data_IF_846580479505
#
_entry.id   IF_846580479505
#
_cell.length_a   1.000
_cell.length_b   1.000
_cell.length_c   1.000
_cell.angle_alpha   90.00
_cell.angle_beta   90.00
_cell.angle_gamma   90.00
#
_symmetry.space_group_name_H-M   'P 1'
#
loop_
_entity.id
_entity.type
_entity.pdbx_description
1 polymer ?
#
# COMPACT_ATOMS: atom_id res chain seq x y z
N UNK A 1 5.80 17.57 -70.49
CA UNK A 1 5.38 16.55 -69.92
C UNK A 1 6.10 15.54 -69.15
N UNK A 2 5.56 16.07 -67.76
CA UNK A 2 6.03 15.33 -66.44
C UNK A 2 4.41 15.21 -65.30
N UNK A 3 4.34 13.81 -65.48
CA UNK A 3 3.19 12.93 -65.09
C UNK A 3 3.47 13.40 -63.11
N UNK A 4 2.34 13.90 -63.04
CA UNK A 4 2.07 13.78 -60.93
C UNK A 4 1.89 12.52 -61.06
N UNK A 5 2.12 11.64 -60.26
CA UNK A 5 1.49 9.93 -59.55
C UNK A 5 1.23 11.20 -58.55
N UNK A 6 -0.27 10.72 -57.71
CA UNK A 6 -0.67 10.65 -56.52
C UNK A 6 -0.27 10.16 -55.36
N UNK A 7 -0.26 10.77 -54.69
CA UNK A 7 0.12 10.12 -53.39
C UNK A 7 -1.15 9.28 -52.23
N UNK A 8 -1.20 8.01 -52.43
CA UNK A 8 -1.63 6.72 -51.58
C UNK A 8 -1.68 7.52 -50.31
N UNK A 9 -2.81 7.64 -49.90
CA UNK A 9 -3.05 7.58 -48.10
C UNK A 9 -3.39 6.27 -47.93
N UNK A 10 -2.31 5.14 -46.97
CA UNK A 10 -2.46 3.96 -46.79
C UNK A 10 -3.12 4.63 -45.28
N UNK A 11 -5.00 4.02 -45.14
CA UNK A 11 -5.45 3.78 -44.64
C UNK A 11 -5.61 2.76 -43.35
N UNK A 12 -4.67 2.69 -42.45
CA UNK A 12 -4.74 1.81 -41.36
C UNK A 12 -5.96 1.20 -40.69
N UNK A 13 -6.45 0.07 -41.27
CA UNK A 13 -7.73 -0.89 -40.75
C UNK A 13 -7.01 -1.15 -39.30
N UNK A 14 -7.77 -0.27 -38.04
CA UNK A 14 -8.47 -0.69 -37.15
C UNK A 14 -8.74 -2.15 -37.11
N UNK A 15 -8.10 -3.02 -36.61
CA UNK A 15 -8.35 -4.30 -36.09
C UNK A 15 -9.43 -4.34 -35.31
N UNK A 16 -10.09 -5.25 -35.66
CA UNK A 16 -11.77 -5.24 -34.25
C UNK A 16 -10.87 -6.28 -33.34
N UNK A 17 -10.15 -5.59 -32.33
CA UNK A 17 -10.39 -6.13 -31.07
C UNK A 17 -11.46 -6.77 -30.36
N UNK A 18 -11.63 -7.79 -30.80
CA UNK A 18 -12.76 -8.62 -30.35
C UNK A 18 -12.72 -8.40 -28.45
N UNK A 19 -13.74 -7.89 -27.77
CA UNK A 19 -13.96 -7.46 -26.31
C UNK A 19 -13.60 -8.75 -25.89
N UNK A 20 -12.32 -9.02 -24.74
CA UNK A 20 -12.27 -9.55 -23.97
C UNK A 20 -13.30 -10.18 -23.10
N UNK A 21 -13.37 -11.63 -23.33
CA UNK A 21 -14.68 -11.55 -21.54
C UNK A 21 -13.85 -11.50 -20.53
N UNK A 22 -14.69 -10.82 -19.43
CA UNK A 22 -14.40 -10.82 -17.51
C UNK A 22 -13.97 -11.73 -17.56
N UNK A 23 -12.73 -12.38 -16.72
CA UNK A 23 -12.50 -13.04 -16.28
C UNK A 23 -12.75 -13.03 -14.61
N UNK A 24 -13.77 -14.13 -14.03
CA UNK A 24 -14.70 -13.61 -12.57
C UNK A 24 -12.94 -13.57 -11.37
N UNK A 25 -13.41 -12.65 -10.76
CA UNK A 25 -12.06 -13.01 -9.61
C UNK A 25 -13.21 -13.13 -8.41
N UNK A 26 -12.40 -14.17 -8.06
CA UNK A 26 -13.57 -14.49 -6.94
C UNK A 26 -13.20 -14.13 -5.25
N UNK A 27 -13.88 -13.16 -4.45
CA UNK A 27 -12.81 -13.17 -3.07
C UNK A 27 -13.56 -13.88 -2.28
N UNK A 28 -13.07 -14.46 -0.84
CA UNK A 28 -13.22 -14.88 0.06
C UNK A 28 -12.84 -13.97 1.21
N UNK A 29 -13.21 -13.72 2.96
CA UNK A 29 -12.48 -13.32 3.84
C UNK A 29 -11.97 -13.80 3.70
N UNK A 30 -10.42 -13.30 4.74
CA UNK A 30 -8.78 -14.22 4.64
C UNK A 30 -9.23 -14.85 5.84
N UNK A 31 -10.04 -14.52 6.80
CA UNK A 31 -10.29 -15.32 8.53
C UNK A 31 -11.70 -15.84 8.18
N UNK A 32 -11.83 -16.59 8.85
CA UNK A 32 -13.21 -17.75 9.11
C UNK A 32 -13.71 -17.70 10.50
N UNK A 33 -14.93 -16.44 10.48
CA UNK A 33 -15.27 -16.58 11.88
C UNK A 33 -15.06 -15.79 12.96
N UNK A 34 -14.40 -14.69 12.75
CA UNK A 34 -13.69 -13.11 13.55
C UNK A 34 -13.92 -12.15 12.53
N UNK A 35 -15.02 -11.48 13.21
CA UNK A 35 -15.51 -9.79 13.40
C UNK A 35 -14.61 -9.78 13.90
N UNK A 36 -13.26 -8.79 13.26
CA UNK A 36 -12.34 -8.13 13.43
C UNK A 36 -12.82 -7.08 14.04
N UNK A 37 -13.17 -6.43 15.54
CA UNK A 37 -13.47 -5.54 16.12
C UNK A 37 -12.21 -4.63 16.04
N UNK A 38 -12.62 -2.94 16.24
CA UNK A 38 -11.42 -1.99 16.10
C UNK A 38 -10.16 -2.26 17.77
N UNK A 39 -10.76 -2.72 18.77
CA UNK A 39 -9.54 -3.43 20.01
C UNK A 39 -8.52 -4.47 19.40
N UNK A 40 -9.18 -5.28 18.90
CA UNK A 40 -7.99 -6.94 18.40
C UNK A 40 -7.22 -5.81 16.98
N UNK A 41 -7.39 -5.18 16.54
CA UNK A 41 -7.11 -4.59 15.12
C UNK A 41 -5.97 -3.47 15.51
N UNK A 42 -6.28 -2.58 16.99
CA UNK A 42 -5.71 -1.64 17.42
C UNK A 42 -4.77 -2.10 18.32
N UNK A 43 -4.53 -3.46 18.89
CA UNK A 43 -3.58 -3.96 19.72
C UNK A 43 -2.62 -4.87 18.75
N UNK A 44 -3.17 -5.38 17.44
CA UNK A 44 -2.25 -5.73 16.28
C UNK A 44 -1.12 -5.04 16.08
N UNK A 45 -1.74 -4.03 15.27
CA UNK A 45 -1.29 -2.59 15.52
C UNK A 45 -0.17 -2.57 16.44
N UNK A 46 -0.59 -1.95 17.38
CA UNK A 46 0.25 -1.42 18.58
C UNK A 46 1.59 -2.35 19.17
N UNK A 47 1.36 -3.99 18.96
CA UNK A 47 2.23 -5.01 19.14
C UNK A 47 3.15 -4.93 18.03
N UNK A 48 2.79 -4.58 16.75
CA UNK A 48 3.72 -3.99 15.54
C UNK A 48 4.50 -3.39 15.98
N UNK A 49 4.31 -2.14 16.05
CA UNK A 49 4.77 -0.66 16.16
C UNK A 49 5.90 -1.35 17.15
N UNK A 50 5.45 -1.38 18.17
CA UNK A 50 6.56 -2.13 19.54
C UNK A 50 7.73 -2.68 19.15
N UNK A 51 7.55 -3.73 17.97
CA UNK A 51 8.51 -4.57 17.78
C UNK A 51 9.90 -4.48 16.86
N UNK A 52 10.88 -4.46 17.82
CA UNK A 52 11.90 -4.39 16.72
C UNK A 52 11.49 -4.26 15.08
N UNK A 53 12.96 -2.68 14.26
CA UNK A 53 12.39 -3.52 12.99
C UNK A 53 13.60 -4.85 12.66
N UNK A 54 12.83 -5.79 11.87
CA UNK A 54 13.36 -6.93 11.65
C UNK A 54 14.81 -6.75 10.73
N UNK A 55 15.41 -7.62 10.41
CA UNK A 55 16.85 -7.39 9.65
C UNK A 55 16.57 -7.23 7.98
N UNK A 56 15.27 -7.91 7.39
CA UNK A 56 14.76 -7.85 6.42
C UNK A 56 14.23 -6.06 6.65
N UNK A 57 13.64 -5.28 7.07
CA UNK A 57 13.43 -4.32 7.58
C UNK A 57 14.51 -3.38 7.31
N UNK A 58 15.57 -3.66 8.02
CA UNK A 58 17.02 -2.79 7.92
C UNK A 58 17.68 -3.07 6.86
N UNK A 59 18.08 -4.41 6.16
CA UNK A 59 18.53 -4.03 4.83
C UNK A 59 18.07 -3.54 4.14
N UNK A 60 17.05 -3.44 3.91
CA UNK A 60 15.60 -2.83 2.52
C UNK A 60 15.96 -1.02 2.79
N UNK A 61 15.93 -0.75 3.97
CA UNK A 61 16.87 0.68 4.42
C UNK A 61 17.79 1.00 3.64
N UNK A 62 18.64 0.47 4.37
CA UNK A 62 20.10 0.34 4.36
C UNK A 62 20.31 0.55 2.50
N UNK A 63 19.68 -0.32 1.97
CA UNK A 63 19.53 -0.28 0.36
C UNK A 63 18.96 0.63 -0.88
N UNK A 64 18.40 1.92 -0.04
CA UNK A 64 17.87 2.92 -0.21
C UNK A 64 15.94 2.52 -0.68
N UNK A 65 15.62 1.47 0.55
CA UNK A 65 14.08 1.53 0.60
C UNK A 65 13.05 0.92 -0.03
N UNK A 66 11.89 1.34 -0.72
CA UNK A 66 10.93 1.28 -2.00
C UNK A 66 10.21 1.83 -1.62
N UNK A 67 8.86 1.04 -2.59
CA UNK A 67 7.31 1.36 -2.27
C UNK A 67 6.48 0.78 -1.86
N UNK A 68 5.25 1.42 -1.34
CA UNK A 68 3.83 0.60 -0.79
C UNK A 68 3.39 1.08 -2.04
N UNK A 69 2.73 0.37 -2.51
CA UNK A 69 1.65 0.30 -3.49
C UNK A 69 0.39 -0.31 -3.43
N UNK A 70 -0.80 0.51 -4.02
CA UNK A 70 -2.25 0.15 -4.37
C UNK A 70 -2.71 0.02 -5.90
N UNK A 71 -3.29 -1.12 -5.70
CA UNK A 71 -3.75 -1.13 -7.29
C UNK A 71 -4.80 -1.90 -7.22
N UNK A 72 -5.95 -1.33 -8.28
CA UNK A 72 -7.51 -2.35 -8.38
C UNK A 72 -7.20 -2.96 -9.63
N UNK A 73 -8.33 -4.61 -9.80
CA UNK A 73 -8.55 -4.97 -10.75
C UNK A 73 -8.58 -4.19 -12.11
N UNK A 74 -8.65 -4.51 -13.10
CA UNK A 74 -9.55 -3.77 -14.59
C UNK A 74 -10.40 -3.46 -14.26
N UNK A 75 -10.84 -2.12 -14.89
CA UNK A 75 -12.66 -1.78 -14.17
C UNK A 75 -13.82 -3.00 -14.89
N UNK A 76 -13.15 -3.74 -16.20
CA UNK A 76 -13.65 -4.66 -17.29
C UNK A 76 -13.80 -6.17 -16.71
N UNK A 77 -13.04 -5.95 -15.40
CA UNK A 77 -12.83 -7.66 -14.65
C UNK A 77 -13.80 -7.64 -14.06
N UNK A 78 -14.43 -8.94 -14.15
CA UNK A 78 -15.65 -9.61 -13.41
C UNK A 78 -15.28 -9.63 -11.52
N UNK A 79 -15.87 -9.10 -10.54
CA UNK A 79 -15.52 -9.37 -9.55
C UNK A 79 -16.86 -10.16 -8.58
N UNK A 80 -16.91 -11.13 -7.95
CA UNK A 80 -17.78 -11.91 -6.81
C UNK A 80 -16.90 -11.84 -5.53
N UNK A 81 -17.93 -11.43 -4.52
CA UNK A 81 -18.80 -10.03 -4.47
C UNK A 81 -18.74 -8.82 -5.33
N UNK A 82 -19.69 -7.99 -6.15
CA UNK A 82 -19.32 -6.78 -6.81
C UNK A 82 -19.02 -6.07 -5.83
N UNK A 83 -18.15 -5.81 -4.95
CA UNK A 83 -17.54 -5.00 -3.96
C UNK A 83 -16.03 -4.55 -4.54
N UNK A 84 -15.27 -3.12 -4.23
CA UNK A 84 -14.55 -2.94 -4.38
C UNK A 84 -13.17 -3.39 -3.85
N UNK A 85 -12.04 -4.06 -4.53
CA UNK A 85 -11.04 -4.24 -3.78
C UNK A 85 -10.11 -3.81 -4.48
N UNK A 86 -8.81 -3.93 -3.26
CA UNK A 86 -7.83 -3.26 -3.71
C UNK A 86 -6.56 -4.07 -3.04
N UNK A 87 -5.31 -4.34 -3.75
CA UNK A 87 -4.40 -4.46 -3.32
C UNK A 87 -3.01 -3.84 -2.46
N UNK A 88 -2.75 -4.27 -1.75
CA UNK A 88 -1.71 -3.27 -1.16
C UNK A 88 -0.07 -4.19 -1.31
N UNK A 89 0.41 -3.63 -1.61
CA UNK A 89 1.64 -4.20 -1.75
C UNK A 89 3.12 -3.99 -1.57
N UNK A 90 4.10 -4.31 -1.01
CA UNK A 90 5.35 -3.78 -1.56
C UNK A 90 6.58 -3.73 -2.59
N UNK A 91 7.29 -3.15 -3.04
CA UNK A 91 8.57 -2.94 -3.93
C UNK A 91 9.61 -2.51 -3.52
N UNK A 92 11.08 -2.96 -3.11
CA UNK A 92 12.14 -2.59 -3.55
C UNK A 92 12.84 -2.18 -4.85
N UNK A 93 12.22 -2.58 -5.53
CA UNK A 93 12.28 -1.68 -7.19
C UNK A 93 11.29 -1.12 -7.67
N UNK A 94 11.62 -0.90 -9.25
CA UNK A 94 10.49 -0.01 -9.30
C UNK A 94 8.79 -0.44 -9.37
N UNK A 95 8.05 0.25 -9.08
CA UNK A 95 6.44 0.05 -8.96
C UNK A 95 5.84 0.03 -10.75
N UNK A 96 6.55 0.49 -11.71
CA UNK A 96 6.04 -0.11 -13.17
C UNK A 96 6.66 -1.25 -13.62
N UNK A 97 7.97 -1.66 -13.11
CA UNK A 97 8.78 -3.22 -12.94
C UNK A 97 7.64 -4.25 -12.57
N UNK A 98 6.92 -3.71 -11.27
CA UNK A 98 6.28 -4.52 -10.66
C UNK A 98 4.84 -5.02 -11.83
N UNK A 99 3.94 -4.01 -11.70
CA UNK A 99 2.88 -3.98 -12.14
C UNK A 99 3.09 -4.87 -13.93
N UNK A 100 3.92 -4.91 -14.65
CA UNK A 100 4.09 -5.46 -15.77
C UNK A 100 4.25 -7.24 -15.23
N UNK A 101 5.45 -7.20 -14.06
CA UNK A 101 5.16 -8.37 -13.68
C UNK A 101 3.63 -9.25 -13.23
N UNK A 102 3.25 -8.38 -12.34
CA UNK A 102 2.23 -8.74 -12.22
C UNK A 102 1.00 -8.99 -13.43
N UNK A 103 1.07 -8.62 -14.37
CA UNK A 103 0.09 -8.25 -15.36
C UNK A 103 0.42 -9.90 -16.29
N UNK A 104 1.92 -9.98 -16.58
CA UNK A 104 2.10 -10.94 -17.31
C UNK A 104 2.03 -12.42 -16.27
N UNK A 105 2.19 -12.02 -15.06
CA UNK A 105 1.90 -13.60 -14.22
C UNK A 105 0.44 -14.01 -14.13
N UNK A 106 -0.46 -12.90 -13.74
CA UNK A 106 -1.88 -12.81 -13.47
C UNK A 106 -3.08 -12.94 -15.07
N UNK A 107 -2.37 -12.40 -15.63
CA UNK A 107 -3.09 -11.79 -17.28
C UNK A 107 -4.07 -11.06 -16.96
N UNK A 108 -4.03 -10.18 -16.34
CA UNK A 108 -4.87 -8.83 -16.44
C UNK A 108 -3.87 -7.62 -16.39
N UNK A 109 -4.18 -6.40 -16.79
CA UNK A 109 -3.27 -5.35 -16.50
C UNK A 109 -3.66 -4.40 -15.10
N UNK A 110 -2.61 -4.64 -14.27
CA UNK A 110 -2.99 -3.76 -12.96
C UNK A 110 -3.59 -2.59 -12.78
N UNK A 111 -4.64 -1.77 -12.45
CA UNK A 111 -5.36 -0.25 -12.36
C UNK A 111 -4.39 0.13 -11.10
N UNK A 112 -2.77 0.85 -11.36
CA UNK A 112 -2.41 1.29 -10.34
C UNK A 112 -3.23 2.43 -9.64
N UNK A 113 -3.27 2.49 -8.39
CA UNK A 113 -4.06 3.21 -7.67
C UNK A 113 -3.21 4.40 -7.36
N UNK A 114 -2.05 4.43 -5.98
CA UNK A 114 -1.16 5.42 -5.65
C UNK A 114 0.28 4.18 -5.74
N UNK A 115 1.52 4.91 -5.24
CA UNK A 115 2.57 4.53 -4.44
C UNK A 115 3.17 5.58 -3.75
N UNK A 116 3.86 5.20 -2.80
CA UNK A 116 4.67 6.49 -1.81
C UNK A 116 5.72 5.39 -1.92
N UNK A 117 6.34 6.31 -1.66
CA UNK A 117 8.07 6.02 -1.66
C UNK A 117 8.80 5.99 -0.18
N UNK A 118 9.05 4.95 1.04
CA UNK A 118 9.57 4.66 1.81
C UNK A 118 10.76 4.02 2.48
N UNK A 119 11.55 4.66 3.31
CA UNK A 119 12.79 3.69 3.63
C UNK A 119 12.13 2.42 4.21
N UNK A 120 10.99 2.67 4.97
CA UNK A 120 10.51 1.21 5.41
C UNK A 120 9.43 0.34 4.90
N UNK A 121 9.50 -0.22 3.38
CA UNK A 121 8.86 -0.19 3.28
C UNK A 121 8.13 -1.71 3.47
N UNK A 122 8.42 -2.62 3.58
CA UNK A 122 8.33 -3.94 4.73
C UNK A 122 7.53 -3.68 5.98
N UNK A 123 7.48 -2.69 6.53
CA UNK A 123 7.20 -2.27 7.61
C UNK A 123 5.47 -1.51 7.44
N UNK A 124 5.60 -0.75 6.59
CA UNK A 124 5.00 0.28 6.34
C UNK A 124 3.36 -0.70 5.71
N UNK A 125 3.97 -1.54 4.99
CA UNK A 125 2.92 -2.90 4.18
C UNK A 125 2.39 -3.06 5.36
N UNK A 126 2.95 -4.11 6.41
CA UNK A 126 2.51 -4.50 7.33
C UNK A 126 1.53 -3.83 8.51
N UNK A 127 1.58 -2.41 8.47
CA UNK A 127 1.27 -1.51 9.22
C UNK A 127 -0.41 -1.63 8.37
N UNK A 128 -0.27 -1.26 7.45
CA UNK A 128 -1.70 -0.99 6.47
C UNK A 128 -2.15 -2.54 6.52
N UNK A 129 -1.34 -3.53 6.10
CA UNK A 129 -2.46 -5.08 6.65
C UNK A 129 -3.11 -5.04 7.40
N UNK A 130 -2.44 -5.01 8.79
CA UNK A 130 -2.92 -4.98 10.42
C UNK A 130 -3.88 -3.66 10.17
N UNK A 131 -3.75 -2.56 9.87
CA UNK A 131 -5.26 -1.59 10.21
C UNK A 131 -6.70 -2.32 9.34
N UNK A 132 -6.14 -2.64 8.25
CA UNK A 132 -6.87 -3.27 6.95
C UNK A 132 -7.71 -4.78 7.47
N UNK A 133 -7.37 -5.28 8.22
CA UNK A 133 -7.06 -6.95 8.93
C UNK A 133 -8.56 -7.48 8.60
N UNK A 134 -9.52 -7.21 9.02
CA UNK A 134 -11.01 -7.20 9.16
C UNK A 134 -11.73 -6.75 7.81
N UNK A 135 -10.82 -6.42 6.73
CA UNK A 135 -11.62 -6.00 5.71
C UNK A 135 -10.73 -7.14 4.49
N UNK A 136 -9.44 -7.60 4.91
CA UNK A 136 -8.71 -7.97 4.05
C UNK A 136 -9.25 -9.40 3.87
N UNK A 137 -8.85 -9.89 2.36
CA UNK A 137 -9.56 -10.78 1.80
C UNK A 137 -8.95 -11.70 0.92
N UNK A 138 -9.03 -13.00 0.00
CA UNK A 138 -8.33 -13.67 -0.44
C UNK A 138 -8.53 -14.27 -1.34
N UNK A 139 -8.36 -14.15 -2.94
CA UNK A 139 -9.07 -14.63 -3.86
C UNK A 139 -9.03 -16.42 -3.92
N UNK A 140 -10.32 -16.47 -4.21
CA UNK A 140 -10.27 -18.32 -3.74
C UNK A 140 -11.61 -18.71 -4.70
N UNK A 141 -10.95 -20.19 -5.32
CA UNK A 141 -9.93 -20.97 -4.82
C UNK A 141 -8.58 -20.31 -4.99
N UNK A 142 -8.53 -19.70 -6.47
CA UNK A 142 -6.85 -19.07 -6.86
C UNK A 142 -7.54 -17.91 -8.12
N UNK A 143 -6.37 -17.65 -8.50
CA UNK A 143 -6.73 -16.43 -8.87
C UNK A 143 -6.51 -16.92 -11.01
N UNK A 144 -7.58 -16.32 -11.55
CA UNK A 144 -8.13 -17.17 -12.75
C UNK A 144 -6.73 -16.93 -13.82
N UNK A 145 -5.52 -15.94 -13.75
CA UNK A 145 -4.51 -16.09 -14.47
C UNK A 145 -3.27 -16.93 -14.06
N UNK A 146 -2.55 -16.94 -13.11
CA UNK A 146 -1.62 -17.72 -11.99
C UNK A 146 -2.14 -18.59 -11.32
N UNK A 147 -2.78 -19.00 -11.25
CA UNK A 147 -3.42 -20.52 -9.90
C UNK A 147 -2.75 -20.22 -8.61
N UNK A 148 -2.47 -18.76 -8.35
CA UNK A 148 -1.91 -18.54 -6.81
C UNK A 148 -3.39 -17.94 -6.07
N UNK A 149 -3.57 -18.61 -4.97
CA UNK A 149 -4.48 -17.84 -4.01
C UNK A 149 -3.95 -16.51 -3.72
N UNK A 150 -3.66 -15.14 -3.67
CA UNK A 150 -3.32 -13.80 -3.74
C UNK A 150 -4.27 -13.15 -2.20
N UNK A 151 -3.68 -13.25 -1.37
CA UNK A 151 -3.77 -12.90 0.11
C UNK A 151 -3.76 -11.47 0.59
N UNK A 152 -3.60 -10.53 -0.43
CA UNK A 152 -3.20 -8.92 0.23
C UNK A 152 -4.34 -8.17 -0.53
N UNK A 153 -5.92 -8.68 -0.63
CA UNK A 153 -7.07 -8.01 -1.31
C UNK A 153 -7.93 -7.59 -0.30
N UNK A 154 -8.02 -6.32 -0.13
CA UNK A 154 -8.77 -5.24 0.58
C UNK A 154 -10.29 -4.99 -0.02
N UNK A 155 -11.05 -5.41 1.20
CA UNK A 155 -12.51 -4.77 0.62
C UNK A 155 -12.50 -3.62 0.63
N UNK A 156 -12.01 -2.52 0.78
CA UNK A 156 -11.65 -0.97 0.77
C UNK A 156 -11.66 -0.41 -0.50
N UNK A 157 -12.28 0.88 -0.45
CA UNK A 157 -12.17 1.96 -1.72
C UNK A 157 -10.61 2.26 -1.84
N UNK A 158 -10.45 2.88 -3.23
CA UNK A 158 -9.07 3.69 -3.63
C UNK A 158 -8.77 4.69 -2.71
N UNK A 159 -9.41 5.33 -2.05
CA UNK A 159 -9.32 6.38 -1.23
C UNK A 159 -9.35 6.28 0.03
N UNK A 160 -9.32 5.23 0.89
CA UNK A 160 -9.37 4.74 1.66
C UNK A 160 -7.81 4.26 2.12
N UNK A 161 -7.50 3.06 0.74
CA UNK A 161 -6.74 2.72 0.87
C UNK A 161 -5.59 3.44 0.68
N UNK A 162 -5.59 4.72 -0.06
CA UNK A 162 -4.35 5.45 -0.27
C UNK A 162 -4.07 6.29 0.83
N UNK A 163 -5.27 6.92 1.62
CA UNK A 163 -5.25 7.42 3.17
C UNK A 163 -4.29 6.32 4.19
N UNK A 164 -4.75 5.22 4.06
CA UNK A 164 -3.55 3.88 5.24
C UNK A 164 -2.31 4.10 5.23
N UNK A 165 -1.91 4.03 3.27
CA UNK A 165 -0.33 3.84 3.03
C UNK A 165 0.10 5.27 3.41
N UNK A 166 -0.19 6.34 2.88
CA UNK A 166 0.23 7.69 2.97
C UNK A 166 0.30 8.28 4.82
N UNK A 167 -0.58 7.27 5.37
CA UNK A 167 -0.57 7.70 7.00
C UNK A 167 0.39 6.95 6.89
N UNK A 168 0.48 6.11 7.37
CA UNK A 168 1.80 5.12 7.58
C UNK A 168 3.34 5.62 6.96
N UNK A 169 3.31 5.48 5.74
CA UNK A 169 4.61 6.05 5.38
C UNK A 169 4.88 7.48 5.63
N UNK A 170 4.03 8.49 6.07
CA UNK A 170 4.13 10.09 6.98
C UNK A 170 4.93 9.95 7.85
N UNK A 171 4.04 9.03 8.72
CA UNK A 171 4.13 8.78 10.04
C UNK A 171 6.07 8.02 10.02
N UNK A 172 6.34 7.39 9.42
CA UNK A 172 7.91 6.94 9.40
C UNK A 172 8.87 7.46 9.06
N UNK A 173 8.44 8.36 7.55
CA UNK A 173 9.58 8.91 7.18
C UNK A 173 9.81 10.72 8.15
N UNK A 174 9.00 10.85 8.73
CA UNK A 174 8.74 12.69 9.31
C UNK A 174 9.20 12.31 10.75
N UNK A 175 8.93 10.93 11.25
CA UNK A 175 9.58 10.59 12.93
C UNK A 175 10.49 9.88 12.77
N UNK A 176 10.51 9.11 11.83
CA UNK A 176 11.73 8.46 12.33
C UNK A 176 11.74 7.05 13.60
N UNK A 177 10.43 6.68 13.41
CA UNK A 177 10.49 6.21 14.84
C UNK A 177 10.99 5.45 15.75
N UNK A 178 12.26 4.56 15.08
CA UNK A 178 13.05 3.65 14.89
C UNK A 178 14.41 3.89 15.57
N UNK A 179 14.92 3.55 16.60
CA UNK A 179 16.38 3.71 16.89
C UNK A 179 17.47 3.52 15.38
N UNK A 180 17.98 4.02 14.57
CA UNK A 180 19.27 3.36 14.05
C UNK A 180 20.21 2.81 14.77
N UNK A 181 20.34 1.46 13.51
CA UNK A 181 21.46 0.43 13.87
C UNK A 181 20.93 -1.02 15.15
N UNK A 182 20.34 -0.17 16.11
CA UNK A 182 19.04 -1.32 16.88
C UNK A 182 17.51 -1.76 16.22
N UNK A 183 17.03 -1.02 15.68
CA UNK A 183 15.94 -0.99 15.11
C UNK A 183 14.81 -0.85 16.17
N UNK A 184 15.19 -0.68 17.34
CA UNK A 184 14.15 -0.55 18.45
C UNK A 184 13.26 0.55 18.66
N UNK A 185 12.04 0.64 18.82
CA UNK A 185 11.10 2.12 18.73
C UNK A 185 11.91 2.90 19.92
N UNK A 186 12.08 4.36 19.43
CA UNK A 186 12.62 5.26 20.39
C UNK A 186 11.48 5.28 21.41
N UNK A 187 11.84 5.85 22.66
CA UNK A 187 11.70 6.08 24.31
C UNK A 187 10.35 6.44 23.83
N UNK A 188 10.18 8.01 23.58
CA UNK A 188 9.79 8.92 22.77
C UNK A 188 7.79 8.31 22.07
N UNK A 189 8.31 7.17 21.48
CA UNK A 189 7.69 6.63 20.90
C UNK A 189 7.04 5.83 21.50
N UNK A 190 7.57 4.60 22.16
CA UNK A 190 7.30 3.60 23.24
C UNK A 190 6.10 4.27 24.59
N UNK A 191 6.40 5.53 24.92
CA UNK A 191 5.58 6.10 25.62
C UNK A 191 4.48 6.84 25.18
N UNK A 192 4.51 7.37 24.07
CA UNK A 192 3.14 7.99 23.09
C UNK A 192 2.27 6.08 22.89
N UNK A 193 2.79 5.61 22.48
CA UNK A 193 2.26 3.99 22.60
C UNK A 193 1.71 3.67 23.81
N UNK A 194 2.36 3.96 24.72
CA UNK A 194 1.45 3.25 25.72
C UNK A 194 -0.09 4.35 26.53
N UNK A 195 0.03 5.45 25.71
CA UNK A 195 -1.56 6.22 25.92
C UNK A 195 -2.33 6.16 24.70
N UNK A 196 -1.82 4.95 23.93
CA UNK A 196 -2.99 4.86 22.52
C UNK A 196 -4.40 3.74 23.25
N UNK A 197 -5.53 4.73 23.60
CA UNK A 197 -6.53 4.00 23.56
C UNK A 197 -7.02 3.22 22.68
N UNK A 198 -6.84 1.42 22.79
CA UNK A 198 -7.02 0.73 21.74
C UNK A 198 -8.84 0.46 21.10
N UNK A 199 -9.22 0.69 22.20
CA UNK A 199 -11.08 0.51 21.95
C UNK A 199 -11.25 1.55 21.61
N UNK A 200 -10.94 2.96 21.22
CA UNK A 200 -10.83 4.06 20.22
C UNK A 200 -10.99 3.53 18.66
N UNK A 201 -12.24 4.53 17.74
CA UNK A 201 -12.14 4.57 16.71
C UNK A 201 -10.35 4.27 16.04
N UNK A 202 -10.31 3.45 14.90
CA UNK A 202 -8.35 3.74 14.54
C UNK A 202 -8.36 4.72 14.14
N UNK A 203 -9.25 5.52 13.30
CA UNK A 203 -9.04 7.11 12.66
C UNK A 203 -8.43 8.27 13.93
N UNK A 204 -9.18 7.75 15.09
CA UNK A 204 -8.99 8.61 16.46
C UNK A 204 -7.43 8.34 17.13
N UNK A 205 -6.93 6.90 17.86
CA UNK A 205 -6.41 6.75 18.17
C UNK A 205 -4.49 6.79 17.56
N UNK A 206 -5.12 6.19 16.13
CA UNK A 206 -3.56 6.40 15.82
C UNK A 206 -3.50 7.80 15.38
N UNK A 207 -4.52 8.53 14.68
CA UNK A 207 -4.57 9.96 14.39
C UNK A 207 -3.72 10.30 15.59
N UNK A 208 -4.25 10.63 16.70
CA UNK A 208 -3.74 11.38 17.84
C UNK A 208 -2.20 10.65 18.28
N UNK A 209 -2.00 9.90 17.90
CA UNK A 209 -0.44 8.69 18.21
C UNK A 209 0.78 9.56 16.68
N UNK A 210 -0.08 9.77 15.73
CA UNK A 210 1.25 10.05 14.79
C UNK A 210 0.48 11.69 14.60
N UNK A 211 -0.23 12.24 15.03
CA UNK A 211 -0.23 13.72 15.06
C UNK A 211 1.17 14.59 15.89
N UNK A 212 1.24 15.38 15.58
CA UNK A 212 2.48 16.15 16.06
C UNK A 212 2.05 17.92 16.31
N UNK A 213 1.12 18.18 16.87
CA UNK A 213 1.38 19.42 17.17
C UNK A 213 2.56 20.09 17.40
N UNK A 214 3.59 19.54 18.24
CA UNK A 214 4.44 19.53 18.56
C UNK A 214 5.90 19.52 17.99
N UNK A 215 5.67 18.35 16.63
CA UNK A 215 7.21 18.78 16.02
C UNK A 215 7.09 19.85 14.92
N UNK A 216 6.03 20.45 14.18
CA UNK A 216 5.63 21.36 13.78
C UNK A 216 6.16 22.98 14.40
N UNK A 217 6.16 22.82 15.30
CA UNK A 217 7.04 24.21 16.29
C UNK A 217 8.07 23.31 16.54
N UNK A 218 8.60 22.90 16.87
CA UNK A 218 10.51 22.74 17.23
C UNK A 218 11.49 23.02 15.63
N UNK A 219 10.62 22.56 14.33
CA UNK A 219 11.22 22.76 13.10
C UNK A 219 11.92 23.85 12.49
N UNK A 220 10.65 25.22 13.60
CA UNK A 220 10.89 26.50 12.78
C UNK A 220 11.63 26.90 13.73
N UNK A 221 12.58 26.71 14.56
CA UNK A 221 13.61 27.15 15.70
C UNK A 221 14.76 27.28 15.31
N UNK A 222 15.11 26.20 14.54
CA UNK A 222 16.70 25.69 14.59
C UNK A 222 17.25 26.47 12.76
N UNK A 223 16.84 27.43 12.50
CA UNK A 223 17.82 27.97 11.39
C UNK A 223 17.75 29.25 11.13
N UNK A 224 18.93 29.65 12.18
CA UNK A 224 19.52 31.15 11.71
C UNK A 224 19.18 31.88 13.41
N UNK A 225 20.36 31.54 14.43
CA UNK A 225 21.20 32.35 14.77
C UNK A 225 22.85 32.45 14.50
N UNK A 226 23.65 33.39 14.37
CA UNK A 226 24.79 33.30 14.25
C UNK A 226 25.76 33.44 12.67
N UNK A 227 25.91 34.06 12.11
CA UNK A 227 27.38 34.79 12.03
C UNK A 227 27.49 35.92 11.83
N UNK A 228 27.87 37.42 12.26
CA UNK A 228 28.47 38.26 12.76
C UNK A 228 29.11 39.10 11.36
#
# INVERSE_FOLDING_TARGET
>A
MSTRAPFLQEYTQEDDVKPRRPIPHIFSPFWHGTDSNYETTNRDIRAMISKPLSGDEQRTADSGGGYVYVFCLPVDEAVSPPTRHVKIGMTTRSVPDRMRRIASACRYEPSAVCSVSTRYPLRVERLCHAQLRGRRRRESPSCPGCGRAHREWFEVGPPEAERVVCFWSEWMEHTEPYNEGTGELKSEWSERLGEVQVCDEPSRCWGLFCNDADVMMRGRVAKHETTV
#
